data_IF_475231138832
#
_entry.id   IF_475231138832
#
_cell.length_a   1.000
_cell.length_b   1.000
_cell.length_c   1.000
_cell.angle_alpha   90.00
_cell.angle_beta   90.00
_cell.angle_gamma   90.00
#
_symmetry.space_group_name_H-M   'P 1'
#
loop_
_entity.id
_entity.type
_entity.pdbx_description
1 polymer ?
#
# COMPACT_ATOMS: atom_id res chain seq x y z
N UNK A 1 -20.91 -9.11 9.78
CA UNK A 1 -20.72 -9.10 8.10
C UNK A 1 -19.69 -10.33 7.59
N UNK A 2 -19.42 -10.72 6.39
CA UNK A 2 -18.81 -11.88 6.15
C UNK A 2 -17.54 -10.82 6.57
N UNK A 3 -16.65 -12.26 6.33
CA UNK A 3 -15.21 -11.88 5.96
C UNK A 3 -14.78 -11.94 4.64
N UNK A 4 -13.54 -11.28 4.68
CA UNK A 4 -12.78 -10.80 3.39
C UNK A 4 -11.43 -11.00 3.47
N UNK A 5 -10.55 -12.32 2.89
CA UNK A 5 -9.37 -12.08 3.20
C UNK A 5 -8.88 -11.57 1.49
N UNK A 6 -8.21 -10.82 1.70
CA UNK A 6 -7.09 -10.33 0.63
C UNK A 6 -5.90 -10.70 0.72
N UNK A 7 -5.00 -10.78 -0.15
CA UNK A 7 -3.53 -11.29 -0.22
C UNK A 7 -2.90 -10.29 -1.63
N UNK A 8 -1.98 -9.72 -1.29
CA UNK A 8 -1.11 -8.70 -2.20
C UNK A 8 0.28 -9.15 -2.09
N UNK A 9 0.89 -9.64 -2.78
CA UNK A 9 2.36 -9.94 -2.71
C UNK A 9 2.97 -8.93 -3.83
N UNK A 10 4.21 -8.08 -3.80
CA UNK A 10 4.45 -7.38 -4.30
C UNK A 10 6.13 -8.01 -4.41
N UNK A 11 6.91 -7.72 -5.80
CA UNK A 11 7.88 -8.58 -6.32
C UNK A 11 8.05 -7.30 -7.33
N UNK A 12 8.95 -6.14 -6.52
CA UNK A 12 9.55 -5.08 -6.91
C UNK A 12 11.60 -5.20 -7.90
N UNK A 13 11.20 -4.62 -8.69
CA UNK A 13 12.60 -4.18 -9.49
C UNK A 13 12.82 -2.75 -9.22
N UNK A 14 13.59 -2.38 -8.01
CA UNK A 14 13.86 -0.88 -7.22
C UNK A 14 14.89 -0.40 -7.29
N UNK A 15 15.64 0.84 -7.25
CA UNK A 15 17.35 1.43 -7.04
C UNK A 15 17.50 0.95 -6.01
N UNK A 16 19.35 0.79 -6.35
CA UNK A 16 20.21 -0.22 -4.82
C UNK A 16 20.25 1.13 -3.98
N UNK A 17 19.87 2.59 -4.12
CA UNK A 17 19.76 3.47 -3.10
C UNK A 17 18.51 4.02 -2.06
N UNK A 18 17.72 2.75 -2.25
CA UNK A 18 16.29 2.75 -0.98
C UNK A 18 16.86 1.99 -0.02
N UNK A 19 16.68 2.29 1.24
CA UNK A 19 17.08 1.99 2.54
C UNK A 19 15.44 2.08 3.31
N UNK A 20 15.35 0.95 3.88
CA UNK A 20 14.37 0.42 5.03
C UNK A 20 14.85 1.62 6.15
N UNK A 21 13.75 2.06 6.59
CA UNK A 21 13.94 2.65 7.79
C UNK A 21 12.20 2.54 8.49
N UNK A 22 12.43 2.39 10.20
CA UNK A 22 11.61 2.16 11.07
C UNK A 22 11.21 3.63 11.70
N UNK A 23 10.14 4.04 11.71
CA UNK A 23 9.06 4.72 12.28
C UNK A 23 9.36 5.06 13.42
N UNK A 24 8.91 6.22 14.21
CA UNK A 24 9.38 6.02 15.84
C UNK A 24 7.79 5.17 16.55
N UNK A 25 6.33 5.29 15.36
CA UNK A 25 5.75 4.02 15.66
C UNK A 25 5.89 2.82 15.55
N UNK A 26 7.00 2.13 15.11
CA UNK A 26 7.52 0.82 14.89
C UNK A 26 6.68 0.50 13.45
N UNK A 27 6.28 1.21 12.56
CA UNK A 27 5.91 0.55 11.38
C UNK A 27 7.45 0.63 10.44
N UNK A 28 7.73 0.39 9.43
CA UNK A 28 8.82 0.32 8.20
C UNK A 28 8.07 1.34 6.86
N UNK A 29 9.16 2.02 6.69
CA UNK A 29 8.74 2.85 5.53
C UNK A 29 10.14 2.71 4.48
N UNK A 30 9.96 2.70 2.95
CA UNK A 30 11.04 3.45 2.06
C UNK A 30 11.91 4.42 2.22
N UNK A 31 13.21 4.83 2.76
CA UNK A 31 13.60 6.27 2.13
C UNK A 31 14.48 5.86 0.74
N UNK A 32 13.63 7.01 0.38
CA UNK A 32 14.11 7.46 -1.28
C UNK A 32 15.08 8.54 -1.16
N UNK A 33 15.99 8.78 -2.25
CA UNK A 33 16.49 10.08 -2.25
C UNK A 33 16.29 11.40 -2.30
N UNK A 34 17.15 12.45 -1.79
CA UNK A 34 16.31 13.53 -1.58
C UNK A 34 15.50 13.95 0.04
N UNK A 35 15.46 12.48 0.92
CA UNK A 35 14.55 13.08 1.92
C UNK A 35 13.24 12.61 1.65
N UNK A 36 13.16 11.72 1.01
CA UNK A 36 11.50 11.30 0.56
C UNK A 36 11.66 10.02 1.62
N UNK A 37 10.20 9.89 1.83
CA UNK A 37 10.18 8.08 2.38
C UNK A 37 8.65 7.77 1.48
N UNK A 38 8.55 6.49 1.40
CA UNK A 38 7.15 6.04 0.28
C UNK A 38 6.91 5.11 1.37
N UNK A 39 5.49 4.96 1.88
CA UNK A 39 4.89 4.31 2.33
C UNK A 39 4.03 3.30 1.41
N UNK A 40 4.07 2.19 1.72
CA UNK A 40 3.14 0.82 0.64
C UNK A 40 2.03 0.67 0.91
N UNK A 41 0.75 1.04 0.68
CA UNK A 41 -0.43 0.85 1.40
C UNK A 41 -1.12 0.36 0.20
N UNK A 42 -2.26 -0.71 0.81
CA UNK A 42 -3.38 -0.65 -0.36
C UNK A 42 -3.87 0.36 -0.65
N UNK A 43 -4.37 0.44 -2.27
CA UNK A 43 -5.41 1.46 -2.59
C UNK A 43 -6.46 0.95 -3.35
N UNK A 44 -7.97 1.15 -2.88
CA UNK A 44 -9.09 0.59 -3.34
C UNK A 44 -8.86 1.63 -5.10
N UNK A 45 -9.53 0.72 -5.83
CA UNK A 45 -9.92 1.61 -7.55
C UNK A 45 -11.53 0.90 -7.47
N UNK A 46 -11.95 2.18 -8.04
CA UNK A 46 -13.78 2.18 -8.20
C UNK A 46 -13.95 1.92 -9.88
N UNK A 47 -14.85 1.59 -10.40
CA UNK A 47 -15.30 1.52 -11.65
C UNK A 47 -17.02 1.00 -11.67
N UNK A 48 -17.48 1.88 -12.18
CA UNK A 48 -19.02 1.48 -12.20
C UNK A 48 -19.78 0.17 -13.62
N UNK A 49 -18.68 0.15 -14.60
CA UNK A 49 -18.54 -1.28 -15.39
C UNK A 49 -17.18 -1.72 -15.30
N UNK A 50 -17.01 -2.81 -14.83
CA UNK A 50 -16.24 -3.72 -14.76
C UNK A 50 -15.04 -3.45 -15.92
N UNK A 51 -15.37 -2.93 -16.96
CA UNK A 51 -14.62 -3.40 -18.79
C UNK A 51 -14.01 -1.36 -18.68
N UNK A 52 -14.52 -0.62 -18.13
CA UNK A 52 -13.98 0.77 -17.90
C UNK A 52 -12.86 0.89 -17.26
N UNK A 53 -12.64 1.78 -17.81
CA UNK A 53 -10.65 2.46 -16.41
C UNK A 53 -11.34 2.56 -15.17
N UNK A 54 -10.26 2.11 -14.33
CA UNK A 54 -10.64 1.48 -12.40
C UNK A 54 -10.03 2.93 -12.56
N UNK A 55 -10.38 3.86 -11.46
CA UNK A 55 -9.48 5.17 -11.04
C UNK A 55 -9.19 5.07 -9.48
N UNK A 56 -8.69 6.05 -8.58
CA UNK A 56 -9.11 5.83 -7.82
C UNK A 56 -10.20 6.75 -7.10
N UNK A 57 -10.94 6.59 -5.66
CA UNK A 57 -12.20 7.14 -5.07
C UNK A 57 -12.31 8.61 -5.65
N UNK A 58 -13.20 9.15 -6.11
CA UNK A 58 -13.37 10.85 -6.37
C UNK A 58 -13.48 11.44 -5.04
N UNK A 59 -13.88 10.78 -4.20
CA UNK A 59 -13.55 11.56 -2.76
C UNK A 59 -13.01 10.77 -1.84
N UNK A 60 -12.83 11.55 -0.50
CA UNK A 60 -12.14 10.60 0.62
C UNK A 60 -13.00 10.10 1.31
N UNK A 61 -14.12 10.58 1.65
CA UNK A 61 -15.17 10.12 2.11
C UNK A 61 -15.41 8.19 1.62
N UNK A 62 -15.56 7.61 0.42
CA UNK A 62 -15.16 6.34 -0.45
C UNK A 62 -14.39 5.10 0.04
N UNK A 63 -13.08 6.18 -0.31
CA UNK A 63 -12.03 5.61 0.26
C UNK A 63 -11.95 4.89 1.98
N UNK A 64 -12.01 6.02 2.57
CA UNK A 64 -12.11 5.73 4.47
C UNK A 64 -13.25 5.13 4.61
N UNK A 65 -14.09 4.80 3.86
CA UNK A 65 -14.83 3.80 3.98
C UNK A 65 -14.96 2.68 3.79
N UNK A 66 -13.69 1.96 3.04
CA UNK A 66 -12.98 1.00 2.67
C UNK A 66 -12.02 0.58 3.58
N UNK A 67 -11.27 1.76 3.52
CA UNK A 67 -10.03 1.44 5.05
C UNK A 67 -10.80 1.43 6.37
N UNK A 68 -12.17 1.55 6.54
CA UNK A 68 -12.56 1.55 7.74
C UNK A 68 -12.99 0.16 8.17
N UNK A 69 -13.00 -0.82 6.74
CA UNK A 69 -13.32 -2.21 6.92
C UNK A 69 -12.36 -2.91 7.13
N UNK A 70 -10.59 -2.55 7.41
CA UNK A 70 -9.93 -3.18 7.35
C UNK A 70 -9.69 -3.40 8.50
N UNK A 71 -9.55 -4.58 9.21
CA UNK A 71 -9.23 -5.28 10.72
C UNK A 71 -7.86 -5.33 10.94
N UNK A 72 -7.18 -5.44 9.98
CA UNK A 72 -5.56 -5.64 10.20
C UNK A 72 -4.97 -5.50 8.41
N UNK A 73 -3.66 -5.04 8.71
CA UNK A 73 -2.85 -4.79 7.31
C UNK A 73 -1.31 -5.25 7.75
N UNK A 74 -1.21 -6.38 6.94
CA UNK A 74 0.35 -6.23 7.55
C UNK A 74 1.30 -6.20 6.34
N UNK A 75 1.93 -4.80 6.09
CA UNK A 75 3.16 -5.24 5.28
C UNK A 75 4.71 -5.24 5.41
N UNK A 76 4.76 -6.09 4.85
CA UNK A 76 6.46 -6.64 5.32
C UNK A 76 7.41 -6.28 3.64
N UNK A 77 8.36 -5.58 4.22
CA UNK A 77 9.25 -4.96 3.28
C UNK A 77 10.88 -5.89 3.40
N UNK A 78 10.82 -6.58 2.12
CA UNK A 78 12.24 -7.46 1.96
C UNK A 78 12.91 -7.13 1.03
N UNK A 79 14.03 -6.76 1.12
CA UNK A 79 15.67 -6.61 0.13
C UNK A 79 16.09 -8.50 -0.26
N UNK A 80 15.33 -8.87 -1.38
CA UNK A 80 16.34 -10.11 -1.95
C UNK A 80 17.87 -9.66 -2.09
N UNK A 81 18.87 -10.45 -1.66
CA UNK A 81 19.86 -10.87 -1.81
C UNK A 81 20.64 -11.87 -2.13
N UNK A 82 21.36 -11.31 -3.52
CA UNK A 82 21.64 -12.79 -4.47
C UNK A 82 23.04 -13.35 -4.00
#
# INVERSE_FOLDING_TARGET
MKKLNVTIRLEMSVPDDWELVTTSEGGDVLKLPNKQFLDLAIEPLFATDPEQTWSSAETQDAMNDILDMVESEDVVYEFVTH
#
